data_IF_044511865900
#
_entry.id   IF_044511865900
#
_cell.length_a   1.000
_cell.length_b   1.000
_cell.length_c   1.000
_cell.angle_alpha   90.00
_cell.angle_beta   90.00
_cell.angle_gamma   90.00
#
_symmetry.space_group_name_H-M   'P 1'
#
loop_
_entity.id
_entity.type
_entity.pdbx_description
1 polymer ?
#
# COMPACT_ATOMS: atom_id res chain seq x y z
N UNK A 1 13.08 -39.21 -5.19
CA UNK A 1 11.95 -38.52 -4.46
C UNK A 1 11.43 -38.92 -3.07
N UNK A 2 11.31 -38.38 -1.92
CA UNK A 2 10.89 -38.43 -0.50
C UNK A 2 9.12 -38.36 -0.66
N UNK A 3 8.47 -39.76 -0.43
CA UNK A 3 7.06 -39.54 -0.53
C UNK A 3 6.42 -38.98 0.90
N UNK A 4 6.68 -37.56 0.86
CA UNK A 4 5.82 -37.28 1.92
C UNK A 4 4.31 -36.69 1.60
N UNK A 5 3.60 -37.56 2.93
CA UNK A 5 2.41 -36.56 2.88
C UNK A 5 1.76 -35.79 3.85
N UNK A 6 1.64 -34.43 3.50
CA UNK A 6 1.34 -33.63 4.96
C UNK A 6 -0.05 -34.08 5.04
N UNK A 7 -0.21 -34.15 6.62
CA UNK A 7 -1.36 -34.15 7.17
C UNK A 7 -2.12 -32.61 7.45
N UNK A 8 -2.89 -31.94 7.05
CA UNK A 8 -2.97 -30.72 7.70
C UNK A 8 -4.47 -30.35 8.10
N UNK A 9 -4.53 -29.38 9.14
CA UNK A 9 -5.92 -29.25 9.83
C UNK A 9 -5.98 -27.72 9.55
N UNK A 10 -7.62 -28.09 8.91
CA UNK A 10 -7.61 -26.43 8.50
C UNK A 10 -9.36 -26.67 9.20
N UNK A 11 -9.88 -25.26 9.28
CA UNK A 11 -10.82 -24.12 9.61
C UNK A 11 -11.42 -23.29 9.33
N UNK A 12 -12.64 -23.59 8.79
CA UNK A 12 -13.09 -22.61 7.94
C UNK A 12 -12.67 -22.16 5.84
N UNK A 13 -13.72 -21.79 5.39
CA UNK A 13 -13.48 -21.80 3.81
C UNK A 13 -12.98 -21.47 3.20
N UNK A 14 -12.39 -19.73 3.82
CA UNK A 14 -11.84 -19.14 3.16
C UNK A 14 -9.91 -19.29 3.67
N UNK A 15 -9.90 -20.45 4.33
CA UNK A 15 -8.32 -20.66 4.49
C UNK A 15 -7.69 -21.13 4.07
N UNK A 16 -7.39 -20.27 2.70
CA UNK A 16 -6.89 -20.77 1.29
C UNK A 16 -5.08 -20.96 1.10
N UNK A 17 -4.14 -20.52 2.63
CA UNK A 17 -2.72 -20.87 2.87
C UNK A 17 -2.33 -22.40 2.76
N UNK A 18 -2.84 -23.44 2.93
CA UNK A 18 -2.51 -24.85 3.13
C UNK A 18 -3.22 -25.18 1.51
N UNK A 19 -3.75 -24.48 0.63
CA UNK A 19 -4.27 -25.52 -0.66
C UNK A 19 -3.11 -25.67 -1.82
N UNK A 20 -1.93 -25.33 -1.50
CA UNK A 20 -0.47 -25.64 -2.22
C UNK A 20 -0.68 -27.07 -2.12
N UNK A 21 -1.06 -27.33 -0.47
CA UNK A 21 -0.30 -29.13 0.05
C UNK A 21 -1.55 -29.82 -0.46
N UNK A 22 -2.73 -29.76 -0.47
CA UNK A 22 -4.17 -30.05 -0.42
C UNK A 22 -4.95 -30.21 -1.77
N UNK A 23 -4.83 -29.25 -2.62
CA UNK A 23 -5.59 -28.91 -4.11
C UNK A 23 -4.49 -29.09 -4.96
N UNK A 24 -4.79 -29.59 -6.42
CA UNK A 24 -3.92 -29.15 -7.35
C UNK A 24 -4.17 -28.33 -8.53
N UNK A 25 -5.20 -27.15 -7.83
CA UNK A 25 -6.07 -25.81 -8.31
C UNK A 25 -6.54 -25.30 -7.16
N UNK A 26 -7.01 -23.77 -7.32
CA UNK A 26 -7.64 -22.59 -6.68
C UNK A 26 -8.77 -23.23 -6.10
N UNK A 27 -9.21 -23.59 -4.44
CA UNK A 27 -10.85 -23.82 -4.89
C UNK A 27 -11.59 -22.30 -4.97
N UNK A 28 -13.16 -22.47 -5.27
CA UNK A 28 -13.96 -21.79 -5.95
C UNK A 28 -14.08 -20.27 -4.63
N UNK A 29 -14.08 -20.97 -3.19
CA UNK A 29 -13.94 -19.42 -2.08
C UNK A 29 -12.15 -19.15 -2.28
N UNK A 30 -11.70 -19.61 -2.79
CA UNK A 30 -10.41 -18.72 -3.00
C UNK A 30 -9.90 -17.77 -4.12
N UNK A 31 -10.69 -18.45 -5.22
CA UNK A 31 -11.16 -17.59 -6.28
C UNK A 31 -11.99 -16.42 -6.05
N UNK A 32 -12.82 -16.24 -5.60
CA UNK A 32 -14.01 -15.43 -4.97
C UNK A 32 -13.19 -14.53 -4.22
N UNK A 33 -12.69 -14.84 -3.19
CA UNK A 33 -11.83 -13.95 -2.02
C UNK A 33 -10.75 -13.09 -3.04
N UNK A 34 -10.09 -13.52 -3.78
CA UNK A 34 -8.59 -13.05 -5.02
C UNK A 34 -9.48 -12.44 -5.49
N UNK A 35 -10.61 -12.48 -6.52
CA UNK A 35 -11.24 -11.80 -7.42
C UNK A 35 -11.76 -10.74 -6.93
N UNK A 36 -12.27 -10.43 -5.92
CA UNK A 36 -13.10 -9.62 -5.17
C UNK A 36 -11.79 -8.26 -4.46
N UNK A 37 -11.05 -8.73 -3.78
CA UNK A 37 -9.82 -8.33 -3.61
C UNK A 37 -9.14 -7.45 -4.64
N UNK A 38 -8.71 -8.45 -5.97
CA UNK A 38 -8.00 -7.67 -7.09
C UNK A 38 -9.26 -6.57 -7.75
N UNK A 39 -10.29 -7.01 -8.23
CA UNK A 39 -11.10 -5.92 -8.09
C UNK A 39 -11.33 -4.90 -7.78
N UNK A 40 -11.28 -5.18 -6.52
CA UNK A 40 -12.14 -3.65 -5.50
C UNK A 40 -10.75 -2.31 -5.46
N UNK A 41 -9.06 -3.30 -5.64
CA UNK A 41 -8.03 -2.31 -5.56
C UNK A 41 -8.31 -1.71 -7.34
N UNK A 42 -8.38 -2.42 -8.47
CA UNK A 42 -8.13 -2.23 -9.99
C UNK A 42 -9.20 -1.29 -10.22
N UNK A 43 -10.43 -1.42 -9.67
CA UNK A 43 -11.49 -0.27 -10.00
C UNK A 43 -11.01 0.94 -9.17
N UNK A 44 -10.80 0.76 -7.72
CA UNK A 44 -10.13 1.90 -7.44
C UNK A 44 -8.95 3.13 -7.88
N UNK A 45 -8.37 1.82 -8.61
CA UNK A 45 -7.36 2.76 -9.26
C UNK A 45 -7.69 3.26 -10.52
N UNK A 46 -8.40 2.49 -11.33
CA UNK A 46 -9.31 3.15 -12.82
C UNK A 46 -9.86 4.04 -12.08
N UNK A 47 -11.02 4.22 -11.73
CA UNK A 47 -11.46 5.10 -10.86
C UNK A 47 -10.67 6.52 -10.65
N UNK A 48 -9.37 6.66 -9.56
CA UNK A 48 -8.51 7.81 -9.48
C UNK A 48 -7.85 7.91 -11.42
N UNK A 49 -7.50 7.31 -11.62
CA UNK A 49 -6.93 7.24 -12.81
C UNK A 49 -7.99 8.23 -13.77
N UNK A 50 -8.94 7.76 -14.42
CA UNK A 50 -9.89 8.53 -14.80
C UNK A 50 -10.13 9.92 -14.40
N UNK A 51 -10.55 10.02 -12.96
CA UNK A 51 -10.71 11.29 -12.30
C UNK A 51 -9.77 12.50 -12.79
N UNK A 52 -8.23 11.43 -12.61
CA UNK A 52 -7.49 12.64 -12.87
C UNK A 52 -7.02 13.05 -14.50
N UNK A 53 -6.94 11.30 -15.40
CA UNK A 53 -6.48 12.09 -16.82
C UNK A 53 -7.75 12.36 -17.71
N UNK A 54 -8.96 12.38 -17.32
CA UNK A 54 -10.47 12.62 -17.74
C UNK A 54 -10.30 11.46 -19.37
N UNK A 55 -10.29 10.74 -18.82
CA UNK A 55 -10.06 9.20 -19.65
C UNK A 55 -11.41 8.16 -18.96
N UNK A 56 -12.50 8.02 -20.11
CA UNK A 56 -13.33 7.32 -19.38
C UNK A 56 -12.67 5.64 -18.58
N UNK A 57 -13.75 4.88 -17.65
CA UNK A 57 -12.75 3.80 -17.08
C UNK A 57 -13.24 2.79 -17.84
N UNK A 58 -13.92 2.45 -18.87
CA UNK A 58 -14.29 1.36 -19.97
C UNK A 58 -13.50 1.65 -20.61
N UNK A 59 -12.27 2.87 -21.31
CA UNK A 59 -11.50 2.83 -22.25
C UNK A 59 -10.08 2.34 -21.37
N UNK A 60 -10.37 2.90 -20.54
CA UNK A 60 -9.16 2.39 -19.29
C UNK A 60 -9.09 0.84 -18.69
N UNK A 61 -9.84 0.23 -18.95
CA UNK A 61 -10.42 -1.17 -18.52
C UNK A 61 -10.10 -1.68 -20.37
N UNK A 62 -10.66 -1.33 -21.75
CA UNK A 62 -10.13 -1.73 -22.75
C UNK A 62 -8.92 -1.75 -23.05
N UNK A 63 -8.08 -0.85 -22.63
CA UNK A 63 -6.63 -0.62 -22.53
C UNK A 63 -6.03 -2.16 -21.94
N UNK A 64 -6.30 -2.20 -20.65
CA UNK A 64 -5.61 -3.19 -19.95
C UNK A 64 -6.24 -4.71 -20.18
N UNK A 65 -7.37 -4.76 -20.85
CA UNK A 65 -7.71 -6.00 -21.44
C UNK A 65 -7.11 -6.53 -22.51
N UNK A 66 -6.90 -5.72 -23.61
CA UNK A 66 -6.76 -5.44 -24.80
C UNK A 66 -4.61 -5.50 -24.50
N UNK A 67 -3.92 -5.23 -23.76
CA UNK A 67 -2.57 -4.49 -23.51
C UNK A 67 -2.10 -3.49 -24.94
N UNK A 68 -3.00 -2.61 -25.21
CA UNK A 68 -3.16 -1.77 -25.71
C UNK A 68 -1.86 -0.43 -25.33
N UNK A 69 -1.22 -0.44 -24.13
CA UNK A 69 -0.24 0.30 -23.52
C UNK A 69 0.96 -0.84 -23.12
N UNK A 70 1.98 -0.86 -24.29
CA UNK A 70 3.05 -1.85 -23.98
C UNK A 70 4.16 -0.94 -23.94
N UNK A 71 4.35 -0.21 -24.75
CA UNK A 71 5.65 0.96 -24.73
C UNK A 71 5.24 2.54 -24.09
N UNK A 72 6.23 3.43 -24.02
CA UNK A 72 6.09 4.44 -23.69
C UNK A 72 5.32 5.53 -24.42
N UNK A 73 5.38 5.67 -25.73
CA UNK A 73 4.63 6.00 -26.93
C UNK A 73 3.42 5.71 -26.87
N UNK A 74 3.03 4.20 -26.50
CA UNK A 74 1.22 4.14 -26.29
C UNK A 74 0.62 4.58 -25.40
N UNK A 75 1.18 4.54 -24.31
CA UNK A 75 0.90 5.52 -22.90
C UNK A 75 0.95 6.57 -23.31
N UNK A 76 1.52 7.69 -23.98
CA UNK A 76 1.30 9.17 -24.40
C UNK A 76 0.31 9.04 -25.04
N UNK A 77 0.19 7.98 -26.18
CA UNK A 77 -0.93 8.29 -27.42
C UNK A 77 -2.19 8.12 -26.78
N UNK A 78 -2.37 7.24 -25.47
CA UNK A 78 -3.58 7.04 -24.75
C UNK A 78 -3.51 8.14 -23.97
N UNK A 79 -2.97 9.46 -23.78
CA UNK A 79 -3.02 10.65 -22.75
C UNK A 79 -2.50 9.89 -21.26
N UNK A 80 -2.37 9.03 -20.94
CA UNK A 80 -2.01 8.22 -19.81
C UNK A 80 -0.83 9.06 -18.84
N UNK A 81 0.17 9.65 -20.01
CA UNK A 81 1.63 10.43 -19.16
C UNK A 81 1.37 11.83 -20.08
N UNK A 82 2.21 12.99 -19.67
CA UNK A 82 1.94 13.93 -20.05
C UNK A 82 3.16 14.36 -21.60
N UNK A 83 3.88 13.17 -21.52
CA UNK A 83 4.91 13.59 -22.62
C UNK A 83 6.15 12.67 -22.50
N UNK A 84 7.11 12.70 -23.65
CA UNK A 84 8.43 11.78 -23.54
C UNK A 84 9.30 12.73 -23.35
N UNK A 85 10.37 12.35 -22.41
CA UNK A 85 11.82 13.09 -21.81
C UNK A 85 12.77 12.00 -21.69
N UNK A 86 14.05 12.44 -21.79
CA UNK A 86 15.26 11.96 -21.39
C UNK A 86 15.39 12.92 -19.85
N UNK A 87 15.54 12.34 -18.79
CA UNK A 87 16.01 12.77 -18.02
C UNK A 87 16.83 13.93 -17.22
N UNK A 88 17.78 14.20 -18.45
CA UNK A 88 18.49 15.87 -18.37
C UNK A 88 17.27 16.61 -18.84
N UNK A 89 16.58 16.35 -20.11
CA UNK A 89 15.41 17.29 -20.91
C UNK A 89 14.31 17.81 -19.37
N UNK A 90 13.85 16.51 -18.78
CA UNK A 90 13.39 17.11 -17.57
C UNK A 90 13.76 17.87 -16.11
N UNK A 91 15.15 17.44 -16.02
CA UNK A 91 15.92 18.59 -15.16
C UNK A 91 16.07 19.87 -15.79
N UNK A 92 16.58 19.95 -16.92
CA UNK A 92 16.59 21.52 -18.02
C UNK A 92 14.95 21.86 -18.05
N UNK A 93 14.04 21.26 -18.54
CA UNK A 93 12.23 21.90 -17.82
C UNK A 93 12.28 22.62 -16.57
N UNK A 94 12.81 21.93 -15.25
CA UNK A 94 12.69 22.13 -14.11
C UNK A 94 13.56 23.26 -13.68
N UNK A 95 14.69 23.38 -14.30
CA UNK A 95 15.64 24.67 -13.94
C UNK A 95 14.73 26.02 -14.44
N UNK A 96 14.23 25.58 -15.95
CA UNK A 96 13.66 26.83 -16.59
C UNK A 96 12.45 27.45 -15.58
N UNK A 97 11.74 25.93 -15.31
CA UNK A 97 10.21 26.33 -14.02
C UNK A 97 10.58 27.37 -13.08
N UNK A 98 11.73 27.03 -12.47
CA UNK A 98 11.79 27.72 -11.40
C UNK A 98 13.26 28.79 -11.25
N UNK A 99 13.49 28.97 -12.46
CA UNK A 99 14.78 29.90 -12.67
C UNK A 99 15.86 29.89 -12.18
N UNK A 100 16.02 28.49 -12.07
CA UNK A 100 18.00 28.08 -12.21
C UNK A 100 18.61 28.46 -13.56
N UNK A 101 19.85 28.88 -12.93
CA UNK A 101 20.66 28.97 -14.10
C UNK A 101 20.87 27.30 -14.55
N UNK A 102 21.37 27.43 -16.27
CA UNK A 102 21.80 25.81 -16.67
C UNK A 102 22.71 25.05 -16.29
N UNK A 103 23.61 25.80 -15.63
CA UNK A 103 24.88 25.43 -14.93
C UNK A 103 24.58 25.06 -13.43
N UNK A 104 23.59 25.49 -12.69
CA UNK A 104 23.01 25.35 -11.09
C UNK A 104 22.49 24.27 -11.15
N UNK A 105 22.90 23.05 -10.34
CA UNK A 105 22.62 22.05 -9.57
C UNK A 105 21.04 22.08 -8.97
N UNK A 106 19.96 21.30 -9.37
CA UNK A 106 19.01 21.59 -9.15
C UNK A 106 18.65 20.82 -7.06
N UNK A 107 18.13 21.97 -6.34
CA UNK A 107 18.04 21.74 -5.24
C UNK A 107 16.64 21.27 -4.94
N UNK A 108 17.02 19.31 -4.58
CA UNK A 108 16.38 17.93 -4.22
C UNK A 108 15.91 18.05 -2.89
N UNK A 109 14.55 17.84 -2.33
CA UNK A 109 14.47 17.49 -1.38
C UNK A 109 13.41 16.53 -1.12
N UNK A 110 14.39 15.13 -1.01
CA UNK A 110 13.60 13.83 -0.42
C UNK A 110 12.56 13.89 0.45
N UNK A 111 11.14 12.67 -0.24
CA UNK A 111 9.75 12.99 0.51
C UNK A 111 10.16 12.45 2.32
N UNK A 112 10.85 12.11 2.43
CA UNK A 112 11.52 11.98 3.88
C UNK A 112 11.18 13.04 4.58
N UNK A 113 12.54 14.18 3.85
CA UNK A 113 12.86 15.38 4.69
C UNK A 113 12.08 16.31 4.28
N UNK A 114 11.02 16.10 3.36
CA UNK A 114 9.89 16.99 3.06
C UNK A 114 9.06 16.69 4.31
N UNK A 115 8.29 15.69 4.83
CA UNK A 115 7.52 15.06 5.73
C UNK A 115 8.22 15.33 7.25
N UNK A 116 9.35 15.14 7.12
CA UNK A 116 10.29 15.62 8.64
C UNK A 116 9.99 16.97 8.67
N UNK A 117 9.88 18.33 7.86
CA UNK A 117 9.70 19.73 7.83
C UNK A 117 8.60 19.84 7.81
N UNK A 118 7.25 19.25 7.56
CA UNK A 118 5.94 19.34 7.75
C UNK A 118 6.10 18.71 9.64
N UNK A 119 5.69 20.07 10.05
CA UNK A 119 5.32 20.34 11.86
C UNK A 119 4.35 19.69 11.99
N UNK A 120 3.86 18.14 11.45
CA UNK A 120 2.76 17.43 12.22
C UNK A 120 2.60 16.91 13.31
N UNK A 121 3.34 17.93 14.17
CA UNK A 121 3.06 18.08 15.68
C UNK A 121 1.66 19.03 15.89
N UNK A 122 0.82 18.65 15.38
CA UNK A 122 -0.41 19.39 15.88
C UNK A 122 -0.81 19.35 17.32
N UNK A 123 -0.06 19.91 18.09
CA UNK A 123 -0.54 20.35 19.54
C UNK A 123 -1.64 20.30 19.57
N UNK A 124 -2.36 19.42 19.45
CA UNK A 124 -4.01 19.71 19.28
C UNK A 124 -3.52 20.19 21.23
N UNK A 125 -4.92 21.47 21.33
CA UNK A 125 -4.72 22.30 23.09
C UNK A 125 -5.54 21.74 23.91
N UNK A 126 -6.36 20.75 23.04
CA UNK A 126 -6.94 19.43 23.80
C UNK A 126 -6.19 18.77 24.91
N UNK A 127 -6.34 18.52 25.88
CA UNK A 127 -6.23 17.12 26.64
C UNK A 127 -6.43 16.05 26.61
N UNK A 128 -7.47 16.02 25.93
CA UNK A 128 -7.72 14.51 25.45
C UNK A 128 -7.08 13.73 24.09
N UNK A 129 -6.72 12.94 24.15
CA UNK A 129 -6.16 11.86 22.82
C UNK A 129 -6.73 10.85 22.66
N UNK A 130 -6.61 9.84 21.34
CA UNK A 130 -7.01 9.05 20.64
C UNK A 130 -5.90 8.44 20.39
N UNK A 131 -5.50 7.18 20.78
CA UNK A 131 -4.36 6.26 20.69
C UNK A 131 -4.88 5.95 19.32
N UNK A 132 -3.85 5.44 18.38
CA UNK A 132 -3.88 4.54 17.22
C UNK A 132 -3.02 3.72 17.24
N UNK A 133 -3.37 2.53 17.07
CA UNK A 133 -2.21 1.33 17.60
C UNK A 133 -2.04 0.68 15.95
N UNK A 134 -0.69 1.15 15.75
CA UNK A 134 -0.61 0.06 14.14
C UNK A 134 -0.37 -1.38 14.72
N UNK A 135 -1.16 -2.47 14.11
CA UNK A 135 -0.46 -4.02 14.24
C UNK A 135 -0.49 -4.57 12.67
N UNK A 136 0.59 -4.20 12.44
CA UNK A 136 1.23 -5.29 10.88
C UNK A 136 2.23 -6.09 11.07
N UNK A 137 1.84 -7.19 9.86
CA UNK A 137 2.58 -8.47 9.72
C UNK A 137 1.93 -9.42 10.24
N UNK A 138 3.22 -10.45 10.24
CA UNK A 138 2.37 -11.88 10.73
C UNK A 138 1.85 -12.18 12.16
N UNK A 139 1.05 -12.32 12.51
CA UNK A 139 0.92 -12.50 14.14
C UNK A 139 1.02 -14.01 14.53
N UNK A 140 2.35 -14.03 15.48
CA UNK A 140 3.02 -15.25 16.51
C UNK A 140 2.82 -15.13 17.50
N UNK A 141 3.34 -16.22 18.42
CA UNK A 141 3.05 -16.09 19.43
C UNK A 141 4.50 -16.05 20.51
N UNK A 142 4.33 -15.71 21.84
CA UNK A 142 5.44 -15.14 22.43
C UNK A 142 5.80 -14.19 22.24
N UNK A 143 7.11 -13.12 22.68
CA UNK A 143 7.63 -12.14 22.88
C UNK A 143 8.60 -11.64 21.93
N UNK A 144 9.07 -10.73 21.65
CA UNK A 144 10.09 -10.10 20.55
C UNK A 144 9.53 -9.38 19.66
N UNK A 145 10.57 -8.46 18.95
CA UNK A 145 10.36 -7.02 18.16
C UNK A 145 11.39 -7.34 16.87
N UNK A 146 10.72 -8.13 15.77
CA UNK A 146 10.99 -8.24 14.83
C UNK A 146 10.14 -7.65 13.94
N UNK A 147 10.41 -6.75 12.67
CA UNK A 147 10.45 -5.99 11.48
C UNK A 147 8.81 -7.50 11.02
N UNK A 148 7.39 -6.52 10.55
CA UNK A 148 6.66 -7.48 10.30
C UNK A 148 6.21 -8.62 11.41
N UNK A 149 6.33 -8.27 12.06
CA UNK A 149 5.73 -9.63 13.18
C UNK A 149 4.99 -8.81 14.15
N UNK A 150 3.96 -9.27 14.97
CA UNK A 150 2.62 -8.79 15.92
C UNK A 150 2.82 -9.59 16.61
N UNK A 151 4.11 -9.73 17.76
CA UNK A 151 4.13 -10.61 19.26
C UNK A 151 2.74 -10.40 19.87
N UNK A 152 2.12 -11.16 20.61
CA UNK A 152 0.56 -10.88 20.99
C UNK A 152 0.91 -10.32 22.81
N UNK A 153 2.39 -10.70 23.25
CA UNK A 153 2.58 -9.84 24.65
C UNK A 153 2.91 -8.84 24.32
N UNK A 154 3.47 -8.33 23.18
CA UNK A 154 4.09 -6.81 23.20
C UNK A 154 3.22 -6.23 23.23
N UNK A 155 1.77 -6.57 22.06
CA UNK A 155 0.84 -5.34 22.24
C UNK A 155 -0.21 -5.31 23.10
N UNK A 156 -0.25 -6.69 24.11
CA UNK A 156 -0.67 -6.67 25.33
C UNK A 156 0.01 -5.66 26.04
N UNK A 157 1.37 -5.43 26.23
CA UNK A 157 2.03 -4.19 27.10
C UNK A 157 1.42 -2.89 26.95
N UNK A 158 1.39 -2.59 25.13
CA UNK A 158 1.11 -1.41 24.22
C UNK A 158 -0.26 -0.77 24.59
N UNK A 159 -1.04 -1.85 24.45
CA UNK A 159 -3.06 -1.48 25.18
C UNK A 159 -2.98 -1.72 26.90
N UNK A 160 -2.61 -1.63 27.22
CA UNK A 160 -2.19 -1.62 28.83
C UNK A 160 -1.58 -0.52 29.23
N UNK A 161 -0.68 0.08 28.42
CA UNK A 161 -0.16 1.27 28.58
C UNK A 161 -0.75 2.56 28.15
N UNK A 162 -2.21 2.51 27.40
CA UNK A 162 -2.38 3.24 26.18
C UNK A 162 -3.61 2.96 27.43
N UNK A 163 -4.17 2.78 27.58
CA UNK A 163 -5.60 1.98 28.62
C UNK A 163 -5.20 2.84 30.15
N UNK A 164 -3.99 3.27 30.46
CA UNK A 164 -3.90 3.67 31.88
C UNK A 164 -3.74 4.90 31.75
N UNK A 165 -3.31 5.44 30.33
CA UNK A 165 -3.01 7.21 29.83
C UNK A 165 -4.67 7.85 30.68
N UNK A 166 -4.60 8.45 31.17
CA UNK A 166 -5.82 9.17 31.67
C UNK A 166 -6.45 10.27 30.84
N UNK A 167 -5.37 10.88 29.36
CA UNK A 167 -5.62 11.57 28.73
C UNK A 167 -6.63 10.87 27.53
N UNK A 168 -6.31 9.61 27.38
CA UNK A 168 -6.70 8.84 26.07
C UNK A 168 -7.71 8.36 26.64
N UNK A 169 -8.76 8.96 25.67
CA UNK A 169 -10.26 8.91 25.70
C UNK A 169 -10.86 7.75 24.51
N UNK A 170 -10.33 7.60 23.62
CA UNK A 170 -10.30 6.61 22.87
C UNK A 170 -9.09 5.50 22.49
N UNK A 171 -9.56 4.19 22.04
CA UNK A 171 -8.24 3.09 21.18
C UNK A 171 -8.51 2.66 19.47
N UNK A 172 -7.80 3.69 19.11
CA UNK A 172 -8.42 2.91 17.41
C UNK A 172 -6.80 1.28 17.12
N UNK A 173 -7.22 0.24 16.77
CA UNK A 173 -6.44 -0.20 16.57
C UNK A 173 -6.84 -1.08 15.49
N UNK A 174 -5.63 -0.69 14.73
CA UNK A 174 -5.75 -0.63 12.68
C UNK A 174 -4.84 -2.16 12.92
N UNK A 175 -5.31 -3.45 12.32
CA UNK A 175 -4.65 -4.56 12.34
C UNK A 175 -4.40 -4.82 10.73
N UNK A 176 -3.49 -5.14 10.10
CA UNK A 176 -3.21 -5.16 8.86
C UNK A 176 -1.95 -7.07 8.92
N UNK A 177 -2.52 -7.87 8.91
CA UNK A 177 -2.42 -8.95 9.22
C UNK A 177 -2.51 -10.17 7.86
#
# INVERSE_FOLDING_TARGET
>A
KVKIHPMIFYAGEFKSATEPFRLKAMSEENRLQVETYLNSIFNNYLGKLSELRKIPVDSLKSFASNLDVFTAEDAFNHKLIDGLKYEDEVEAELKEKFGYDKEESLKLVSLKKYKSSLDLDDKSKSGNKIAVIYAEGEIVDGSGQASGKIFGEEYMKIIKKVRLDKDVKAIVLRVNS
#
